data_IF_767268413993
#
_entry.id   IF_767268413993
#
_cell.length_a   1.000
_cell.length_b   1.000
_cell.length_c   1.000
_cell.angle_alpha   90.00
_cell.angle_beta   90.00
_cell.angle_gamma   90.00
#
_symmetry.space_group_name_H-M   'P 1'
#
loop_
_entity.id
_entity.type
_entity.pdbx_description
1 polymer ?
#
# COMPACT_ATOMS: atom_id res chain seq x y z
N UNK A 1 -5.02 12.35 -24.55
CA UNK A 1 -3.71 12.33 -24.04
C UNK A 1 -2.68 11.60 -23.45
N UNK A 2 -1.30 11.25 -24.30
CA UNK A 2 -0.56 10.11 -23.91
C UNK A 2 0.32 11.28 -22.86
N UNK A 3 -0.62 10.73 -21.42
CA UNK A 3 0.25 11.15 -19.75
C UNK A 3 1.57 11.56 -19.81
N UNK A 4 2.08 12.35 -19.35
CA UNK A 4 3.61 12.29 -18.94
C UNK A 4 4.25 11.43 -18.34
N UNK A 5 5.10 10.54 -19.53
CA UNK A 5 5.50 8.92 -18.18
C UNK A 5 6.49 9.61 -17.62
N UNK A 6 6.41 10.38 -16.03
CA UNK A 6 7.06 10.81 -15.80
C UNK A 6 7.43 11.36 -14.01
N UNK A 7 7.53 10.99 -13.23
CA UNK A 7 7.62 11.27 -11.79
C UNK A 7 8.18 13.05 -11.25
N UNK A 8 7.76 13.37 -10.42
CA UNK A 8 8.01 15.20 -10.30
C UNK A 8 7.77 15.18 -8.93
N UNK A 9 8.49 16.20 -8.54
CA UNK A 9 8.41 16.96 -6.71
C UNK A 9 7.51 18.76 -7.12
N UNK A 10 6.83 18.33 -6.37
CA UNK A 10 6.35 20.30 -6.06
C UNK A 10 6.38 20.79 -4.47
N UNK A 11 7.04 21.84 -4.75
CA UNK A 11 7.45 22.76 -3.20
C UNK A 11 5.52 23.03 -3.23
N UNK A 12 5.53 23.57 -1.73
CA UNK A 12 4.31 23.26 -0.93
C UNK A 12 3.75 24.90 -2.00
N UNK A 13 3.92 25.63 -2.73
CA UNK A 13 2.91 26.51 -3.88
C UNK A 13 2.30 25.76 -5.11
N UNK A 14 3.21 24.55 -5.33
CA UNK A 14 2.76 23.70 -6.25
C UNK A 14 3.76 23.78 -7.29
N UNK A 15 4.79 24.75 -7.07
CA UNK A 15 5.82 24.79 -8.60
C UNK A 15 6.64 23.39 -8.49
N UNK A 16 6.56 22.78 -9.58
CA UNK A 16 7.54 22.03 -9.88
C UNK A 16 9.19 22.05 -9.50
N UNK A 17 9.50 21.18 -8.74
CA UNK A 17 11.08 21.94 -8.21
C UNK A 17 11.89 20.76 -8.67
N UNK A 18 11.85 19.22 -9.57
CA UNK A 18 12.32 18.51 -9.77
C UNK A 18 11.33 17.66 -10.33
N UNK A 19 12.02 17.16 -11.77
CA UNK A 19 11.28 16.20 -12.08
C UNK A 19 11.94 14.96 -13.11
N UNK A 20 11.59 13.61 -12.97
CA UNK A 20 12.34 12.72 -14.24
C UNK A 20 11.87 11.87 -15.05
N UNK A 21 11.59 12.14 -16.28
CA UNK A 21 11.13 11.32 -17.47
C UNK A 21 11.41 9.49 -17.17
N UNK A 22 10.49 8.78 -17.17
CA UNK A 22 10.40 7.24 -16.74
C UNK A 22 9.65 6.56 -18.33
N UNK A 23 9.94 6.50 -18.93
CA UNK A 23 9.86 6.22 -20.31
C UNK A 23 8.98 4.45 -20.37
N UNK A 24 9.25 3.81 -19.01
CA UNK A 24 9.07 2.46 -18.83
C UNK A 24 7.92 2.68 -18.00
N UNK A 25 7.02 3.93 -18.17
CA UNK A 25 5.81 3.80 -17.57
C UNK A 25 5.72 3.60 -15.89
N UNK A 26 5.67 5.24 -15.07
CA UNK A 26 5.86 4.72 -14.19
C UNK A 26 4.91 4.27 -12.60
N UNK A 27 4.54 3.33 -12.46
CA UNK A 27 2.87 2.35 -11.29
C UNK A 27 3.14 2.97 -9.65
N UNK A 28 4.18 2.97 -9.28
CA UNK A 28 3.91 3.25 -8.03
C UNK A 28 5.34 3.79 -7.91
N UNK A 29 5.79 4.37 -6.95
CA UNK A 29 7.00 5.07 -6.84
C UNK A 29 7.21 5.65 -4.93
N UNK A 30 7.95 5.04 -4.67
CA UNK A 30 8.59 5.84 -3.10
C UNK A 30 10.31 6.34 -2.83
N UNK A 31 10.10 7.81 -2.43
CA UNK A 31 10.90 7.85 -2.09
C UNK A 31 11.93 7.21 -0.79
N UNK A 32 13.53 6.97 -0.66
CA UNK A 32 14.40 6.47 0.37
C UNK A 32 14.84 7.87 0.67
N UNK A 33 14.33 8.44 1.80
CA UNK A 33 15.10 10.30 2.48
C UNK A 33 16.74 9.49 2.58
N UNK A 34 16.63 8.36 3.28
CA UNK A 34 18.44 8.14 3.71
C UNK A 34 19.35 8.13 2.08
N UNK A 35 18.94 7.63 1.46
CA UNK A 35 19.50 7.15 -0.29
C UNK A 35 19.66 8.21 -1.06
N UNK A 36 18.65 9.03 -0.70
CA UNK A 36 18.19 9.91 -2.15
C UNK A 36 17.80 9.35 -3.19
N UNK A 37 17.01 7.86 -3.10
CA UNK A 37 16.97 7.28 -4.70
C UNK A 37 15.11 7.07 -4.28
N UNK A 38 14.30 6.65 -5.69
CA UNK A 38 12.95 6.80 -6.23
C UNK A 38 13.39 5.44 -6.24
N UNK A 39 11.99 4.94 -5.94
CA UNK A 39 11.56 2.97 -5.81
C UNK A 39 10.63 3.32 -7.09
N UNK A 40 10.77 2.82 -7.92
CA UNK A 40 9.86 2.76 -8.94
C UNK A 40 9.64 1.44 -9.81
N UNK A 41 8.19 1.04 -9.38
CA UNK A 41 7.95 -0.44 -10.27
C UNK A 41 7.20 0.55 -11.68
N UNK A 42 7.51 -0.13 -12.98
CA UNK A 42 7.64 -0.09 -13.95
C UNK A 42 7.24 -1.33 -15.07
N UNK A 43 7.63 -0.73 -16.71
CA UNK A 43 6.57 -1.69 -17.42
C UNK A 43 5.46 -3.13 -17.12
N UNK A 44 4.41 -1.82 -16.94
CA UNK A 44 3.09 -2.48 -16.62
C UNK A 44 3.09 -3.68 -17.14
N UNK A 45 2.52 -4.87 -16.03
CA UNK A 45 2.35 -6.19 -16.75
C UNK A 45 0.91 -6.24 -17.28
N UNK A 46 0.05 -5.34 -17.37
CA UNK A 46 -1.84 -5.18 -17.75
C UNK A 46 -1.73 -4.03 -18.33
N UNK A 47 -2.70 -3.93 -19.22
CA UNK A 47 -3.19 -2.34 -19.83
C UNK A 47 -3.48 -1.41 -18.82
N UNK A 48 -3.38 -0.08 -18.83
CA UNK A 48 -3.76 0.98 -18.40
C UNK A 48 -5.46 0.75 -18.12
N UNK A 49 -5.77 0.63 -16.81
CA UNK A 49 -7.27 0.99 -16.98
C UNK A 49 -8.56 -0.46 -16.24
N UNK A 50 -7.09 -1.51 -16.25
CA UNK A 50 -7.43 -3.11 -16.35
C UNK A 50 -7.54 -3.05 -14.19
N UNK A 51 -7.94 -4.51 -13.97
CA UNK A 51 -7.88 -4.34 -12.57
C UNK A 51 -6.56 -4.56 -11.87
N UNK A 52 -6.15 -5.05 -12.66
CA UNK A 52 -4.41 -5.22 -12.75
C UNK A 52 -3.59 -4.17 -13.07
N UNK A 53 -4.11 -2.80 -13.01
CA UNK A 53 -2.84 -1.18 -13.70
C UNK A 53 -1.61 -0.99 -12.79
N UNK A 54 -1.68 -2.02 -11.57
CA UNK A 54 -0.51 -1.79 -10.54
C UNK A 54 0.46 -3.01 -10.95
N UNK A 55 0.29 -4.21 -11.11
CA UNK A 55 1.18 -4.75 -12.09
C UNK A 55 2.19 -4.53 -12.30
N UNK A 56 3.48 -5.10 -12.08
CA UNK A 56 4.82 -4.56 -13.11
C UNK A 56 5.54 -5.46 -13.16
N UNK A 57 6.23 -5.52 -14.29
CA UNK A 57 7.27 -6.53 -15.19
C UNK A 57 8.59 -5.89 -14.44
N UNK A 58 8.95 -4.98 -13.98
CA UNK A 58 10.22 -4.42 -13.81
C UNK A 58 10.74 -3.25 -12.13
N UNK A 59 11.43 -3.49 -11.75
CA UNK A 59 11.98 -2.59 -10.90
C UNK A 59 13.00 -1.64 -10.95
N UNK A 60 12.65 -0.01 -10.94
CA UNK A 60 14.10 0.39 -11.16
C UNK A 60 14.46 1.77 -10.23
N UNK A 61 15.73 2.00 -9.75
CA UNK A 61 15.54 2.66 -8.57
C UNK A 61 16.71 3.74 -9.30
N UNK A 62 16.46 4.59 -9.17
CA UNK A 62 17.13 6.28 -9.81
C UNK A 62 17.77 7.06 -8.49
N UNK A 63 18.75 7.79 -8.86
CA UNK A 63 18.89 8.94 -7.62
C UNK A 63 18.15 10.01 -7.85
N UNK A 64 18.61 11.22 -7.54
CA UNK A 64 17.85 12.51 -7.84
C UNK A 64 18.83 13.05 -8.92
N UNK A 65 19.49 12.69 -9.54
CA UNK A 65 20.04 12.76 -11.31
C UNK A 65 19.46 12.38 -12.11
N UNK A 66 18.46 11.24 -11.85
CA UNK A 66 17.94 10.55 -12.48
C UNK A 66 18.90 9.43 -13.44
N UNK A 67 20.28 9.00 -12.61
CA UNK A 67 21.21 7.89 -12.77
C UNK A 67 20.34 7.01 -11.99
N UNK A 68 20.60 5.53 -13.30
CA UNK A 68 19.98 4.64 -12.78
C UNK A 68 21.14 3.79 -11.70
N UNK A 69 20.46 3.40 -10.63
CA UNK A 69 21.56 2.69 -9.54
C UNK A 69 21.24 1.15 -9.46
N UNK A 70 20.11 1.23 -10.00
CA UNK A 70 19.52 -0.62 -9.96
C UNK A 70 18.06 -0.75 -10.94
N UNK A 71 18.28 -1.64 -11.82
CA UNK A 71 17.13 -2.11 -12.51
C UNK A 71 17.02 -3.61 -12.44
N UNK A 72 15.87 -3.96 -12.06
CA UNK A 72 15.60 -5.44 -12.40
C UNK A 72 14.46 -5.74 -13.38
N UNK A 73 14.30 -6.78 -14.31
CA UNK A 73 13.49 -7.21 -15.01
C UNK A 73 12.99 -8.69 -14.20
N UNK A 74 11.77 -8.84 -13.88
CA UNK A 74 10.91 -9.80 -12.44
C UNK A 74 11.10 -11.20 -13.57
N UNK A 75 11.21 -10.82 -14.54
CA UNK A 75 11.35 -12.39 -15.09
C UNK A 75 12.34 -12.98 -15.65
N UNK A 76 13.53 -12.39 -15.09
CA UNK A 76 14.76 -12.31 -14.83
C UNK A 76 15.14 -13.64 -13.57
N UNK A 77 14.13 -13.26 -12.44
CA UNK A 77 14.50 -14.08 -11.11
C UNK A 77 13.50 -15.21 -11.28
N UNK A 78 14.40 -16.16 -11.00
CA UNK A 78 13.19 -17.42 -11.29
C UNK A 78 12.23 -17.69 -9.09
N UNK A 79 13.09 -17.01 -8.69
CA UNK A 79 12.35 -16.80 -7.21
C UNK A 79 11.11 -16.45 -7.71
N UNK A 80 10.61 -15.67 -8.43
CA UNK A 80 9.57 -14.78 -8.58
C UNK A 80 8.49 -15.57 -9.48
N UNK A 81 9.10 -16.63 -10.24
CA UNK A 81 8.28 -17.63 -10.77
C UNK A 81 6.52 -17.83 -10.44
N UNK A 82 5.63 -17.64 -10.52
CA UNK A 82 4.35 -18.08 -9.77
C UNK A 82 4.06 -16.51 -9.08
N UNK A 83 4.80 -15.58 -9.11
CA UNK A 83 4.36 -14.34 -8.42
C UNK A 83 4.55 -12.88 -9.27
N UNK A 84 3.97 -12.56 -9.27
CA UNK A 84 3.15 -10.99 -10.02
C UNK A 84 3.43 -10.10 -8.72
N UNK A 85 4.60 -9.15 -9.30
CA UNK A 85 4.69 -7.94 -8.39
C UNK A 85 3.78 -6.79 -8.82
N UNK A 86 2.60 -6.55 -7.39
CA UNK A 86 1.91 -5.07 -7.84
C UNK A 86 1.99 -4.34 -6.61
N UNK A 87 1.68 -3.02 -6.70
CA UNK A 87 1.42 -1.96 -5.95
C UNK A 87 2.12 -1.16 -4.78
N UNK A 88 3.18 -2.13 -4.75
CA UNK A 88 4.52 -1.40 -3.80
C UNK A 88 5.48 -1.95 -3.69
N UNK A 89 6.91 -1.16 -3.62
CA UNK A 89 8.01 -1.52 -3.87
C UNK A 89 8.72 -0.27 -2.59
N UNK A 90 8.87 -1.01 -1.06
CA UNK A 90 9.39 -0.04 -0.36
C UNK A 90 10.82 -0.59 0.17
N UNK A 91 11.46 1.08 -0.33
CA UNK A 91 12.52 0.95 0.13
C UNK A 91 13.25 0.09 1.53
N UNK A 92 14.08 -0.78 2.05
CA UNK A 92 14.43 -0.72 3.48
C UNK A 92 15.69 -0.35 3.90
N UNK A 93 16.09 -0.57 5.62
CA UNK A 93 17.15 0.02 5.94
C UNK A 93 18.03 -0.29 5.49
N UNK A 94 18.47 -1.91 5.07
CA UNK A 94 19.36 -2.29 4.20
C UNK A 94 19.56 -2.08 3.40
N UNK A 95 19.01 -1.26 2.67
CA UNK A 95 18.29 -0.79 1.00
C UNK A 95 18.29 -1.96 0.51
N UNK A 96 17.72 -2.92 0.86
CA UNK A 96 16.23 -4.07 0.30
C UNK A 96 15.25 -3.38 0.33
N UNK A 97 14.64 -4.49 -0.66
CA UNK A 97 13.27 -4.13 -1.28
C UNK A 97 11.94 -4.57 -0.95
N UNK A 98 11.32 -4.19 0.19
CA UNK A 98 9.73 -5.20 -0.21
C UNK A 98 8.85 -5.17 -0.82
N UNK A 99 8.71 -6.32 -1.72
CA UNK A 99 7.32 -6.10 -2.98
C UNK A 99 6.33 -6.71 -2.63
N UNK A 100 5.34 -6.32 -2.65
CA UNK A 100 4.22 -6.98 -2.46
C UNK A 100 3.77 -7.81 -3.91
N UNK A 101 3.13 -9.36 -3.78
CA UNK A 101 3.30 -10.08 -4.75
C UNK A 101 1.73 -10.53 -4.47
N UNK A 102 1.16 -11.03 -5.95
CA UNK A 102 0.24 -11.71 -6.39
C UNK A 102 0.36 -13.29 -6.16
N UNK A 103 0.05 -14.11 -6.10
CA UNK A 103 0.08 -15.60 -5.78
C UNK A 103 -0.86 -16.63 -6.41
N UNK A 104 -0.91 -16.89 -7.23
CA UNK A 104 -2.28 -17.98 -7.93
C UNK A 104 -1.84 -19.75 -6.90
N UNK A 105 -2.94 -20.43 -6.52
CA UNK A 105 -3.34 -21.30 -5.70
C UNK A 105 -4.21 -22.24 -5.83
N UNK A 106 -4.35 -23.31 -6.06
CA UNK A 106 -5.52 -24.26 -6.45
C UNK A 106 -6.01 -24.32 -5.22
N UNK A 107 -7.84 -24.60 -5.09
CA UNK A 107 -8.15 -25.19 -4.09
C UNK A 107 -9.59 -25.48 -5.07
N UNK A 108 -10.02 -26.52 -3.51
CA UNK A 108 -11.65 -26.93 -4.10
C UNK A 108 -12.52 -26.35 -3.85
N UNK A 109 -13.10 -25.93 -4.21
CA UNK A 109 -14.51 -25.18 -3.73
C UNK A 109 -15.89 -25.81 -4.09
N UNK A 110 -15.74 -26.78 -4.41
CA UNK A 110 -16.97 -27.02 -4.24
C UNK A 110 -17.86 -26.92 -3.42
N UNK A 111 -17.40 -27.20 -2.15
CA UNK A 111 -18.39 -26.80 -0.79
C UNK A 111 -18.80 -25.75 -0.84
N UNK A 112 -18.43 -24.17 -1.65
CA UNK A 112 -18.71 -23.33 -1.83
C UNK A 112 -19.25 -22.98 -3.31
N UNK A 113 -19.48 -24.29 -4.31
CA UNK A 113 -20.51 -24.01 -5.44
C UNK A 113 -19.54 -23.69 -6.44
N UNK A 114 -18.14 -23.78 -6.44
CA UNK A 114 -16.78 -23.95 -7.31
C UNK A 114 -16.78 -25.36 -7.73
N UNK A 115 -15.47 -25.58 -8.16
CA UNK A 115 -14.84 -26.76 -8.83
C UNK A 115 -14.10 -27.33 -7.83
N UNK A 116 -13.46 -28.73 -8.32
CA UNK A 116 -12.55 -28.92 -7.78
C UNK A 116 -10.55 -28.29 -7.58
N UNK A 117 -10.63 -27.90 -8.73
CA UNK A 117 -9.34 -26.87 -9.25
C UNK A 117 -9.86 -25.13 -9.66
N UNK A 118 -10.31 -24.78 -8.87
CA UNK A 118 -10.41 -23.73 -8.76
C UNK A 118 -9.11 -22.96 -8.02
N UNK A 119 -8.74 -21.97 -8.90
CA UNK A 119 -8.06 -20.94 -8.60
C UNK A 119 -8.11 -19.73 -7.98
N UNK A 120 -7.26 -19.47 -6.87
CA UNK A 120 -7.25 -18.06 -5.81
C UNK A 120 -6.55 -17.61 -6.14
N UNK A 121 -6.39 -16.50 -6.41
CA UNK A 121 -5.25 -15.59 -6.66
C UNK A 121 -5.22 -14.68 -4.54
N UNK A 122 -4.27 -15.05 -4.22
CA UNK A 122 -3.97 -14.09 -2.81
C UNK A 122 -2.94 -13.50 -3.07
N UNK A 123 -2.29 -13.17 -1.81
CA UNK A 123 -1.36 -12.42 -2.02
C UNK A 123 0.34 -12.45 -0.52
N UNK A 124 1.14 -11.71 -0.96
CA UNK A 124 2.67 -12.42 -0.01
C UNK A 124 3.02 -10.52 -0.69
N UNK A 125 4.90 -10.99 -0.26
CA UNK A 125 5.16 -10.51 -0.29
C UNK A 125 6.57 -11.07 -0.31
N UNK A 126 7.72 -10.42 -1.05
CA UNK A 126 9.22 -10.76 -1.25
C UNK A 126 10.16 -9.64 -0.56
N UNK A 127 11.13 -9.81 -0.35
CA UNK A 127 12.26 -9.11 -0.02
C UNK A 127 13.28 -9.35 -0.97
N UNK A 128 13.86 -8.51 -2.03
CA UNK A 128 14.52 -8.35 -2.73
C UNK A 128 16.13 -7.51 -2.28
N UNK A 129 17.00 -8.51 -2.38
CA UNK A 129 18.08 -7.15 -2.26
C UNK A 129 18.77 -6.27 -3.50
N UNK A 130 19.88 -6.14 -3.05
CA UNK A 130 20.62 -5.43 -4.28
C UNK A 130 20.94 -5.80 -4.98
N UNK A 131 21.52 -7.12 -5.38
CA UNK A 131 21.70 -8.19 -6.92
C UNK A 131 20.91 -8.57 -7.02
N UNK A 132 19.05 -8.14 -6.66
CA UNK A 132 18.03 -8.55 -7.56
C UNK A 132 17.40 -10.23 -7.28
N UNK A 133 18.43 -10.70 -6.19
CA UNK A 133 18.24 -12.01 -5.17
C UNK A 133 16.79 -12.02 -4.14
N UNK A 134 16.19 -12.67 -4.78
CA UNK A 134 15.28 -12.87 -3.33
C UNK A 134 15.66 -13.25 -1.76
N UNK A 135 15.78 -13.00 -1.32
CA UNK A 135 16.14 -13.25 0.16
C UNK A 135 14.99 -13.96 1.42
N UNK A 136 13.89 -13.66 0.96
CA UNK A 136 12.38 -14.12 1.79
C UNK A 136 11.16 -14.39 0.93
N UNK A 137 10.74 -14.50 1.25
CA UNK A 137 9.01 -14.88 0.81
C UNK A 137 7.84 -15.01 1.89
N UNK A 138 6.94 -15.00 1.45
CA UNK A 138 5.69 -14.85 2.48
C UNK A 138 4.68 -15.62 1.70
N UNK A 139 3.37 -15.72 2.25
CA UNK A 139 2.72 -16.06 1.24
C UNK A 139 0.84 -16.12 2.80
N UNK A 140 -0.06 -15.35 2.01
CA UNK A 140 -0.95 -15.38 2.85
C UNK A 140 -1.89 -16.51 2.99
N UNK A 141 -1.78 -17.82 2.09
CA UNK A 141 -1.95 -19.24 2.22
C UNK A 141 -1.40 -19.80 3.20
N UNK A 142 -0.21 -19.58 3.94
CA UNK A 142 0.25 -20.39 5.11
C UNK A 142 -0.77 -19.78 6.42
N UNK A 143 -1.51 -18.52 6.54
CA UNK A 143 -2.26 -18.35 7.38
C UNK A 143 -3.40 -18.12 7.64
N UNK A 144 -4.18 -17.98 6.07
CA UNK A 144 -5.71 -17.54 5.92
C UNK A 144 -6.13 -19.11 4.94
N UNK A 145 -7.50 -19.73 4.68
CA UNK A 145 -7.64 -20.51 3.85
C UNK A 145 -9.27 -19.69 3.49
N UNK A 146 -9.33 -19.55 1.83
CA UNK A 146 -10.09 -18.86 1.62
C UNK A 146 -11.20 -19.72 1.17
N UNK A 147 -11.32 -21.11 1.59
CA UNK A 147 -12.34 -22.23 1.92
C UNK A 147 -13.19 -21.39 2.89
N UNK A 148 -12.60 -21.06 4.27
CA UNK A 148 -13.18 -20.60 5.18
C UNK A 148 -14.21 -19.25 4.56
N UNK A 149 -13.77 -18.29 3.41
CA UNK A 149 -14.34 -16.82 3.37
C UNK A 149 -15.46 -17.40 2.65
N UNK A 150 -16.69 -16.74 2.88
CA UNK A 150 -18.50 -16.83 2.81
C UNK A 150 -18.89 -16.21 1.33
N UNK A 151 -17.42 -15.13 0.75
CA UNK A 151 -17.36 -14.82 -0.53
C UNK A 151 -16.36 -15.37 -1.45
N UNK A 152 -15.96 -15.80 -1.40
CA UNK A 152 -14.72 -16.83 -1.89
C UNK A 152 -15.56 -17.39 -3.38
N UNK A 153 -16.58 -17.83 -3.64
CA UNK A 153 -17.78 -18.08 -4.77
C UNK A 153 -17.46 -16.91 -5.69
N UNK A 154 -17.42 -15.55 -4.97
CA UNK A 154 -17.70 -14.16 -6.18
C UNK A 154 -16.12 -14.49 -7.07
N UNK A 155 -17.00 -14.73 -8.08
CA UNK A 155 -15.72 -14.56 -9.66
C UNK A 155 -14.69 -13.83 -9.44
N UNK A 156 -15.02 -12.91 -8.74
CA UNK A 156 -14.26 -11.18 -8.79
C UNK A 156 -13.36 -11.49 -7.33
N UNK A 157 -13.82 -11.83 -6.50
CA UNK A 157 -13.32 -12.16 -5.05
C UNK A 157 -11.87 -13.76 -5.46
N UNK A 158 -12.48 -14.69 -5.67
CA UNK A 158 -11.23 -15.59 -5.94
C UNK A 158 -10.07 -15.07 -7.34
N UNK A 159 -10.24 -14.00 -7.98
CA UNK A 159 -9.56 -13.42 -8.34
C UNK A 159 -8.59 -12.36 -7.76
N UNK A 160 -8.95 -11.81 -6.72
CA UNK A 160 -8.21 -10.43 -6.54
C UNK A 160 -8.69 -11.00 -5.05
N UNK A 161 -8.35 -11.89 -4.18
CA UNK A 161 -8.74 -12.31 -2.71
C UNK A 161 -8.63 -11.66 -1.57
N UNK A 162 -7.64 -10.42 -1.33
CA UNK A 162 -7.50 -10.00 -0.36
C UNK A 162 -7.11 -8.35 -0.55
N UNK A 163 -6.12 -8.33 -1.91
CA UNK A 163 -6.15 -7.19 -2.61
C UNK A 163 -4.70 -6.45 -1.65
N UNK A 164 -4.07 -7.01 -1.36
CA UNK A 164 -2.91 -6.56 -0.60
C UNK A 164 -2.65 -5.16 -1.48
N UNK A 165 -2.25 -3.87 -0.86
CA UNK A 165 -1.99 -2.51 -1.65
C UNK A 165 -0.53 -1.87 -1.29
N UNK A 166 0.16 -2.53 0.24
CA UNK A 166 1.02 -1.94 0.88
C UNK A 166 1.73 -2.82 1.22
N UNK A 167 2.94 -2.44 2.11
CA UNK A 167 3.98 -3.36 2.35
C UNK A 167 4.92 -2.31 3.26
N UNK A 168 4.89 -1.79 4.62
CA UNK A 168 6.02 -1.26 5.17
C UNK A 168 6.70 -2.60 6.23
N UNK A 169 7.67 -1.36 7.49
CA UNK A 169 7.94 -2.01 8.83
C UNK A 169 8.13 -1.07 9.98
N UNK A 170 8.67 -1.52 10.71
CA UNK A 170 8.26 -0.78 12.07
C UNK A 170 10.46 -1.05 12.54
N UNK A 171 10.36 -0.39 13.39
CA UNK A 171 11.81 -0.58 14.29
C UNK A 171 12.59 -1.64 14.72
N UNK A 172 11.34 -2.66 15.06
CA UNK A 172 11.56 -3.81 15.39
C UNK A 172 11.84 -5.24 14.39
N UNK A 173 11.58 -4.71 12.94
CA UNK A 173 11.59 -5.20 11.71
C UNK A 173 10.93 -6.20 11.52
N UNK A 174 9.66 -5.84 12.31
CA UNK A 174 8.04 -6.52 11.73
C UNK A 174 7.69 -5.93 10.73
N UNK A 175 7.06 -6.79 9.47
CA UNK A 175 6.33 -6.35 8.57
C UNK A 175 4.63 -5.72 8.75
N UNK A 176 3.74 -4.59 8.00
CA UNK A 176 2.98 -4.47 8.01
C UNK A 176 2.40 -4.04 6.51
N UNK A 177 1.21 -5.07 6.10
CA UNK A 177 0.12 -4.92 4.91
C UNK A 177 -1.05 -4.54 5.21
N UNK A 178 -1.40 -4.01 4.30
CA UNK A 178 -2.85 -3.68 4.34
C UNK A 178 -3.10 -4.55 3.31
N UNK A 179 -4.49 -5.01 3.64
CA UNK A 179 -5.64 -5.76 2.45
C UNK A 179 -6.75 -4.48 2.51
N UNK A 180 -7.02 -4.63 1.16
CA UNK A 180 -8.05 -3.46 0.88
C UNK A 180 -9.69 -3.85 0.59
N UNK A 181 -9.51 -5.41 0.46
CA UNK A 181 -10.82 -6.06 -0.14
C UNK A 181 -11.83 -6.03 1.15
N UNK A 182 -10.93 -6.55 2.86
CA UNK A 182 -11.33 -6.69 4.05
C UNK A 182 -11.63 -5.82 4.79
N UNK A 183 -10.41 -4.92 4.26
CA UNK A 183 -10.09 -3.29 5.28
C UNK A 183 -9.51 -3.96 6.46
N UNK A 184 -8.16 -4.52 6.39
CA UNK A 184 -7.07 -5.36 7.29
C UNK A 184 -5.91 -4.24 7.53
N UNK A 185 -5.35 -4.56 8.54
CA UNK A 185 -3.93 -3.75 8.51
C UNK A 185 -3.96 -5.43 9.27
N UNK A 186 -2.41 -6.12 8.94
CA UNK A 186 -1.66 -7.15 9.28
C UNK A 186 -0.52 -7.28 9.71
N UNK A 187 -0.45 -7.48 10.88
CA UNK A 187 1.44 -7.32 11.37
C UNK A 187 2.28 -8.89 11.64
N UNK A 188 3.60 -8.87 10.83
CA UNK A 188 3.80 -10.45 10.48
C UNK A 188 5.00 -10.26 10.77
N UNK A 189 5.73 -11.23 11.52
CA UNK A 189 7.19 -10.69 12.40
C UNK A 189 8.00 -11.24 11.03
N UNK A 190 9.17 -9.83 10.92
CA UNK A 190 9.99 -9.94 9.72
C UNK A 190 10.55 -11.28 9.83
N UNK A 191 11.48 -12.12 11.27
CA UNK A 191 12.54 -12.65 10.71
C UNK A 191 12.21 -14.03 10.97
N UNK A 192 10.57 -14.49 11.47
CA UNK A 192 10.03 -15.92 11.67
C UNK A 192 8.73 -15.77 10.31
N UNK A 193 8.40 -14.70 10.02
CA UNK A 193 7.16 -14.65 8.89
C UNK A 193 5.79 -15.11 9.63
N UNK A 194 5.74 -15.21 11.20
CA UNK A 194 4.44 -15.49 11.70
C UNK A 194 3.75 -14.39 11.73
N UNK A 195 2.44 -14.59 11.38
CA UNK A 195 1.20 -13.49 11.48
C UNK A 195 0.94 -13.41 12.93
N UNK A 196 1.11 -12.37 13.31
CA UNK A 196 1.07 -11.58 14.72
C UNK A 196 -0.55 -11.21 15.19
N UNK A 197 -1.09 -10.60 14.30
CA UNK A 197 -2.22 -10.08 14.45
C UNK A 197 -2.61 -9.39 13.10
N UNK A 198 -4.00 -9.32 12.96
CA UNK A 198 -4.49 -8.54 11.90
C UNK A 198 -5.81 -7.99 12.58
N UNK A 199 -5.60 -6.46 12.34
CA UNK A 199 -7.17 -5.71 12.73
C UNK A 199 -7.67 -5.27 11.88
N UNK A 200 -8.92 -5.38 11.73
CA UNK A 200 -10.16 -5.23 11.16
C UNK A 200 -11.79 -5.87 11.55
N UNK A 201 -12.49 -5.69 10.72
CA UNK A 201 -14.03 -6.58 11.15
C UNK A 201 -14.12 -7.68 11.32
N UNK A 202 -13.22 -8.28 10.59
CA UNK A 202 -13.00 -9.83 10.84
C UNK A 202 -11.63 -10.33 11.13
N UNK A 203 -10.66 -9.61 11.72
CA UNK A 203 -9.56 -9.31 12.20
C UNK A 203 -9.31 -10.57 13.53
N UNK A 204 -7.92 -10.42 13.74
CA UNK A 204 -7.68 -11.42 15.17
C UNK A 204 -8.57 -10.22 16.03
N UNK A 205 -8.12 -9.10 15.82
CA UNK A 205 -8.02 -8.31 16.92
C UNK A 205 -9.35 -7.31 16.19
N UNK A 206 -10.36 -6.92 17.16
CA UNK A 206 -11.26 -5.79 16.10
C UNK A 206 -11.49 -4.18 16.71
N UNK A 207 -11.38 -3.44 15.83
CA UNK A 207 -11.42 -2.60 16.90
C UNK A 207 -13.40 -1.78 16.70
N UNK A 208 -13.60 -0.99 17.88
CA UNK A 208 -14.87 -0.15 17.71
C UNK A 208 -15.33 -0.10 16.15
N UNK A 209 -16.94 -0.59 15.96
CA UNK A 209 -17.70 -0.16 14.71
C UNK A 209 -17.23 0.66 13.77
N UNK A 210 -17.23 2.06 14.28
CA UNK A 210 -16.56 3.64 14.11
C UNK A 210 -15.52 3.27 13.29
N UNK A 211 -14.99 2.83 13.46
CA UNK A 211 -12.72 2.32 13.19
C UNK A 211 -12.81 1.45 12.21
N UNK A 212 -13.91 0.64 11.87
CA UNK A 212 -13.85 -0.36 10.55
C UNK A 212 -13.53 0.40 9.60
N UNK A 213 -12.82 -0.05 8.58
CA UNK A 213 -12.22 0.43 7.38
C UNK A 213 -12.70 -0.28 6.27
N UNK A 214 -13.18 0.45 5.13
CA UNK A 214 -14.12 0.12 3.97
C UNK A 214 -12.78 0.33 2.88
N UNK A 215 -11.95 -0.32 2.55
CA UNK A 215 -10.95 0.31 1.27
C UNK A 215 -9.62 0.61 2.08
N UNK A 216 -8.90 -0.13 2.69
CA UNK A 216 -7.70 0.16 3.57
C UNK A 216 -6.90 0.68 2.48
N UNK A 217 -5.60 1.46 3.07
CA UNK A 217 -4.72 1.80 2.18
C UNK A 217 -3.44 1.80 3.03
N UNK A 218 -1.79 1.75 2.35
CA UNK A 218 -0.95 2.42 2.53
C UNK A 218 -1.03 2.33 4.29
N UNK A 219 -0.01 1.56 4.50
CA UNK A 219 0.58 1.35 6.45
C UNK A 219 1.30 1.85 6.55
N UNK A 220 1.55 2.78 7.66
CA UNK A 220 2.87 4.41 7.42
C UNK A 220 3.24 3.63 9.00
N UNK A 221 4.09 2.64 9.71
CA UNK A 221 4.19 2.92 11.28
C UNK A 221 4.82 3.84 11.80
N UNK A 222 4.30 4.33 12.82
CA UNK A 222 4.89 5.61 13.64
C UNK A 222 5.45 4.46 14.68
N UNK A 223 5.41 3.91 15.43
CA UNK A 223 6.34 2.60 15.89
C UNK A 223 5.73 1.41 15.77
N UNK A 224 6.54 0.69 16.38
CA UNK A 224 5.63 -0.57 16.85
C UNK A 224 4.62 -0.98 17.31
N UNK A 225 3.51 -1.42 16.92
CA UNK A 225 2.31 -1.75 16.75
C UNK A 225 1.57 0.11 16.89
N UNK A 226 2.48 0.86 16.07
CA UNK A 226 1.23 2.13 16.31
C UNK A 226 1.21 2.41 15.07
N UNK A 227 0.58 2.29 13.85
CA UNK A 227 0.08 2.55 12.56
C UNK A 227 -1.02 2.75 11.71
N UNK A 228 -0.71 4.67 10.99
CA UNK A 228 -1.33 5.06 10.53
C UNK A 228 -1.75 4.33 9.14
N UNK A 229 -3.23 4.76 8.75
CA UNK A 229 -3.76 4.21 7.67
C UNK A 229 -4.43 5.01 6.80
N UNK A 230 -4.67 4.91 5.34
CA UNK A 230 -5.77 5.61 5.15
C UNK A 230 -6.71 4.48 4.94
N UNK A 231 -7.71 4.93 5.48
CA UNK A 231 -9.63 4.46 4.68
C UNK A 231 -10.21 4.71 3.89
N UNK A 232 -10.57 4.59 2.90
CA UNK A 232 -11.29 5.22 2.19
C UNK A 232 -12.52 5.94 1.64
N UNK A 233 -13.08 5.08 3.20
CA UNK A 233 -14.74 4.97 3.02
C UNK A 233 -15.90 4.59 2.26
N UNK A 234 -15.34 3.66 1.67
CA UNK A 234 -16.06 3.03 0.19
C UNK A 234 -17.79 2.56 0.51
N UNK A 235 -17.57 2.56 1.67
CA UNK A 235 -19.56 1.91 2.39
C UNK A 235 -19.94 2.73 3.60
N UNK A 236 -19.04 3.90 3.80
CA UNK A 236 -19.42 4.55 4.99
C UNK A 236 -19.85 5.78 4.28
N UNK A 237 -21.54 5.99 4.71
CA UNK A 237 -22.18 7.25 4.11
C UNK A 237 -22.29 8.83 4.77
N UNK A 238 -21.54 8.66 6.03
CA UNK A 238 -21.31 9.63 6.70
C UNK A 238 -20.00 10.67 7.05
N UNK A 239 -19.35 9.99 6.13
CA UNK A 239 -17.92 10.58 6.26
C UNK A 239 -17.14 9.95 4.92
N UNK A 240 -15.90 11.16 4.75
CA UNK A 240 -15.09 11.37 3.79
C UNK A 240 -14.02 10.37 3.55
N UNK A 241 -12.69 10.48 2.69
CA UNK A 241 -12.17 9.71 3.48
C UNK A 241 -11.36 9.91 4.72
N UNK A 242 -10.61 8.98 5.28
CA UNK A 242 -10.19 8.89 7.05
C UNK A 242 -8.76 8.28 7.16
N UNK A 243 -7.72 9.13 7.85
CA UNK A 243 -6.65 8.62 8.61
C UNK A 243 -6.55 8.18 9.69
N UNK A 244 -6.24 6.88 10.07
CA UNK A 244 -6.50 6.38 11.23
C UNK A 244 -5.64 6.04 12.04
N UNK A 245 -5.11 6.10 13.36
CA UNK A 245 -4.25 5.76 14.04
C UNK A 245 -4.28 4.29 14.96
N UNK A 246 -3.87 3.09 14.16
CA UNK A 246 -4.47 2.19 15.53
C UNK A 246 -2.94 1.94 16.43
N UNK A 247 -3.52 1.58 17.75
CA UNK A 247 -2.20 1.51 18.38
C UNK A 247 -2.70 0.00 19.06
N UNK A 248 -2.23 -1.31 18.66
CA UNK A 248 -2.22 -2.60 19.26
C UNK A 248 -1.78 -2.81 20.42
N UNK A 249 -2.38 -3.07 21.88
CA UNK A 249 -1.74 -4.06 22.76
C UNK A 249 -1.34 -5.22 22.04
N UNK A 250 -0.29 -6.22 21.97
CA UNK A 250 -0.09 -7.45 21.68
C UNK A 250 -0.38 -8.92 22.47
N UNK A 251 -0.26 -8.53 24.08
CA UNK A 251 -0.60 -8.93 25.45
C UNK A 251 -2.09 -9.24 25.26
N UNK A 252 -2.93 -8.51 25.32
CA UNK A 252 -4.21 -8.48 25.93
C UNK A 252 -5.30 -8.29 24.65
N UNK A 253 -4.41 -8.34 23.29
CA UNK A 253 -5.14 -8.49 21.93
C UNK A 253 -6.36 -7.35 21.63
N UNK A 254 -6.20 -6.23 22.11
CA UNK A 254 -6.96 -5.16 22.15
C UNK A 254 -6.50 -4.39 20.90
N UNK A 255 -7.05 -3.17 20.82
CA UNK A 255 -6.65 -1.89 19.80
C UNK A 255 -7.20 -0.70 20.36
N UNK A 256 -6.66 0.40 20.47
CA UNK A 256 -6.94 1.84 20.74
C UNK A 256 -6.81 2.69 19.35
N UNK A 257 -7.90 3.56 19.20
CA UNK A 257 -7.77 4.33 17.90
C UNK A 257 -7.28 6.03 18.66
N UNK A 258 -5.68 5.89 18.56
CA UNK A 258 -5.71 7.84 19.28
C UNK A 258 -6.03 8.82 18.60
N UNK A 259 -6.34 8.77 16.78
CA UNK A 259 -6.34 9.57 16.68
C UNK A 259 -7.04 8.87 15.04
N UNK A 260 -8.09 9.80 14.95
CA UNK A 260 -8.97 9.13 13.59
C UNK A 260 -9.65 10.26 13.20
N UNK A 261 -8.37 10.97 12.14
CA UNK A 261 -9.26 12.31 11.44
C UNK A 261 -9.82 11.70 9.80
N UNK A 262 -11.51 12.46 9.92
CA UNK A 262 -12.31 12.02 9.25
C UNK A 262 -12.51 13.23 7.97
N UNK A 263 -12.32 13.46 6.67
CA UNK A 263 -12.93 14.38 5.89
C UNK A 263 -14.42 14.39 5.65
N UNK A 264 -14.88 15.49 5.65
CA UNK A 264 -15.79 16.06 4.80
C UNK A 264 -16.64 14.96 3.72
N UNK A 265 -17.61 14.68 3.50
CA UNK A 265 -18.54 13.63 3.10
C UNK A 265 -17.75 13.95 1.40
N UNK A 266 -17.95 14.87 1.08
CA UNK A 266 -17.44 15.12 -0.63
C UNK A 266 -16.10 14.97 -0.82
N UNK A 267 -15.19 14.81 0.34
CA UNK A 267 -13.81 14.80 0.50
C UNK A 267 -13.44 13.41 0.38
N UNK A 268 -13.58 12.53 -0.41
CA UNK A 268 -13.49 11.21 -0.63
C UNK A 268 -12.30 10.67 -2.01
N UNK A 269 -11.75 9.88 -1.32
CA UNK A 269 -11.47 9.20 -2.78
C UNK A 269 -11.50 7.33 -3.03
N UNK A 270 -12.33 6.66 -4.03
CA UNK A 270 -12.59 5.61 -4.11
C UNK A 270 -11.77 4.56 -4.01
N UNK A 271 -9.93 4.59 -4.14
CA UNK A 271 -9.35 3.97 -4.42
C UNK A 271 -7.95 4.98 -4.19
N UNK A 272 -6.66 4.00 -4.18
CA UNK A 272 -5.64 4.44 -4.26
C UNK A 272 -5.55 5.37 -2.57
N UNK A 273 -4.48 5.61 -2.76
CA UNK A 273 -4.32 6.78 -1.86
C UNK A 273 -3.59 7.13 -0.47
N UNK A 274 -3.04 7.51 0.23
CA UNK A 274 -2.35 7.37 1.43
C UNK A 274 -2.68 8.50 2.43
N UNK A 275 -2.62 8.58 3.87
CA UNK A 275 -1.78 9.51 4.70
C UNK A 275 -0.17 9.49 5.21
N UNK A 276 -0.10 10.77 5.61
CA UNK A 276 1.28 10.39 6.52
C UNK A 276 1.26 11.47 7.13
N UNK A 277 1.60 11.63 8.44
CA UNK A 277 2.60 12.54 9.27
C UNK A 277 3.33 14.08 8.81
N UNK A 278 2.96 14.95 9.01
CA UNK A 278 3.87 16.21 8.80
C UNK A 278 4.05 16.80 10.05
N UNK A 279 5.33 16.60 10.41
CA UNK A 279 6.14 17.34 11.70
C UNK A 279 4.92 16.33 12.83
N UNK A 280 4.85 17.41 14.31
CA UNK A 280 4.06 17.06 14.80
C UNK A 280 2.23 17.26 14.75
N UNK A 281 2.02 18.52 13.77
CA UNK A 281 0.70 18.89 14.08
C UNK A 281 -0.31 18.42 12.84
N UNK A 282 0.57 18.09 11.88
CA UNK A 282 -0.17 18.67 10.40
C UNK A 282 -0.20 16.71 10.20
N UNK A 283 -1.01 16.10 9.07
CA UNK A 283 -1.13 15.12 8.49
C UNK A 283 -1.01 15.39 6.95
N UNK A 284 -1.13 14.84 6.09
CA UNK A 284 -0.88 14.69 4.70
C UNK A 284 -2.22 13.82 4.48
N UNK A 285 -3.34 13.85 3.60
CA UNK A 285 -4.06 13.06 3.10
C UNK A 285 -4.34 13.40 1.29
N UNK A 286 -3.75 12.35 0.72
CA UNK A 286 -4.46 11.86 -0.68
C UNK A 286 -5.47 11.76 -1.24
N UNK A 287 -6.28 12.38 -2.04
CA UNK A 287 -7.82 11.54 -2.48
C UNK A 287 -7.15 11.61 -3.98
N UNK A 288 -6.75 10.13 -4.25
CA UNK A 288 -6.43 10.19 -5.66
C UNK A 288 -7.10 10.15 -6.72
N UNK A 289 -8.21 9.49 -6.70
CA UNK A 289 -9.29 9.70 -7.24
C UNK A 289 -9.95 11.32 -8.05
N UNK A 290 -10.03 11.75 -7.09
CA UNK A 290 -10.36 13.53 -6.81
C UNK A 290 -9.33 14.46 -7.48
N UNK A 291 -7.78 13.52 -7.33
CA UNK A 291 -6.62 14.33 -8.08
C UNK A 291 -6.19 15.41 -6.83
N UNK A 292 -6.69 15.37 -5.69
CA UNK A 292 -6.19 15.98 -4.52
C UNK A 292 -5.23 15.53 -3.52
N UNK A 293 -4.39 16.55 -3.09
CA UNK A 293 -3.40 16.56 -1.78
C UNK A 293 -3.78 17.65 -0.88
N UNK A 294 -4.65 16.95 0.03
CA UNK A 294 -4.78 17.76 1.47
C UNK A 294 -3.79 18.04 2.64
N UNK A 295 -3.85 18.83 3.61
CA UNK A 295 -2.69 18.93 4.27
C UNK A 295 -3.91 19.71 5.54
N UNK A 296 -3.78 18.88 6.88
CA UNK A 296 -4.98 19.20 8.07
C UNK A 296 -4.10 19.28 8.83
N UNK A 297 -4.83 19.87 10.42
CA UNK A 297 -4.50 19.75 11.46
C UNK A 297 -4.90 17.93 11.90
N UNK A 298 -4.47 17.61 12.63
CA UNK A 298 -4.78 15.85 13.23
C UNK A 298 -6.05 16.42 14.27
N UNK A 299 -7.35 17.02 14.25
CA UNK A 299 -8.33 16.62 15.04
C UNK A 299 -9.30 15.87 14.26
N UNK A 300 -10.18 15.17 14.87
CA UNK A 300 -11.31 14.42 14.33
C UNK A 300 -11.76 14.76 13.11
N UNK A 301 -12.44 15.92 13.45
CA UNK A 301 -13.29 16.67 12.57
C UNK A 301 -11.82 17.95 12.03
N UNK A 302 -11.21 17.99 10.81
CA UNK A 302 -10.21 18.42 10.75
C UNK A 302 -10.07 20.16 9.82
N UNK A 303 -9.26 20.92 10.61
CA UNK A 303 -9.62 22.24 10.06
C UNK A 303 -8.36 21.70 8.60
N UNK A 304 -9.07 22.21 7.07
CA UNK A 304 -8.25 22.00 5.93
C UNK A 304 -6.90 23.25 6.36
N UNK A 305 -5.57 22.48 6.02
CA UNK A 305 -4.84 24.09 6.03
C UNK A 305 -4.33 24.40 4.81
N UNK A 306 -4.48 23.27 4.17
CA UNK A 306 -4.01 23.71 2.38
C UNK A 306 -4.73 22.58 1.49
N UNK A 307 -4.89 22.61 0.75
CA UNK A 307 -5.37 21.70 -0.88
C UNK A 307 -4.98 21.68 -2.15
N UNK A 308 -4.42 21.12 -3.19
CA UNK A 308 -3.66 21.21 -4.18
C UNK A 308 -4.12 20.03 -4.90
N UNK A 309 -4.60 20.98 -6.38
CA UNK A 309 -5.26 19.82 -7.06
C UNK A 309 -3.97 20.00 -8.10
N UNK A 310 -3.93 18.21 -8.39
CA UNK A 310 -3.48 17.73 -9.69
C UNK A 310 -4.19 17.48 -10.66
N UNK A 311 -3.29 17.85 -11.96
CA UNK A 311 -3.90 17.60 -13.44
C UNK A 311 -4.78 16.37 -13.32
N UNK A 312 -3.31 15.41 -12.85
CA UNK A 312 -3.71 13.75 -13.37
C UNK A 312 -4.22 13.11 -11.64
N UNK A 313 -4.43 11.54 -12.19
CA UNK A 313 -4.99 10.81 -11.23
C UNK A 313 -3.45 10.24 -10.99
N UNK A 314 -3.27 9.91 -9.46
CA UNK A 314 -2.22 9.88 -8.55
C UNK A 314 -2.46 8.24 -7.98
N UNK A 315 -0.84 7.57 -7.76
CA UNK A 315 -0.98 6.58 -6.88
C UNK A 315 -1.00 6.78 -5.38
N UNK A 316 0.05 8.01 -5.44
CA UNK A 316 0.17 7.95 -3.67
C UNK A 316 0.76 9.50 -3.88
N UNK A 317 0.85 10.33 -2.59
CA UNK A 317 2.19 11.33 -2.75
C UNK A 317 3.23 11.41 -1.37
N UNK A 318 3.87 11.62 -1.08
CA UNK A 318 5.01 11.94 0.06
C UNK A 318 5.36 12.91 -0.04
N UNK A 319 5.36 13.44 1.26
CA UNK A 319 5.79 14.91 1.80
C UNK A 319 7.40 14.34 2.14
N UNK A 320 8.19 15.28 1.61
CA UNK A 320 9.58 15.55 2.06
C UNK A 320 9.85 16.54 2.51
N UNK A 321 10.59 16.49 3.81
CA UNK A 321 10.99 17.52 4.44
C UNK A 321 11.86 18.45 4.35
N UNK A 322 13.32 17.22 3.43
CA UNK A 322 14.16 18.40 2.68
C UNK A 322 14.59 17.58 1.59
N UNK A 323 15.00 18.09 0.94
CA UNK A 323 15.74 17.38 -0.67
C UNK A 323 17.13 17.92 -0.45
N UNK A 324 18.33 17.28 -0.51
CA UNK A 324 19.96 17.65 -0.62
C UNK A 324 20.37 17.29 -2.02
N UNK A 325 20.72 18.51 -3.30
CA UNK A 325 21.03 18.32 -4.51
C UNK A 325 22.51 17.52 -3.73
#
# INVERSE_FOLDING_TARGET
>A
MNGTKAIYLTDTKGVVVWYEQVPEEPLVVNYDAQRQQFYILTNPAYPVGSPYTFNAKSIKIIDLFGEVVFQKDFATVPALNGREVHHECRPMPDGSIGLVTYIDKTFDLTAQGGTTTDIVKGDGFVIMNRRGEITQQWSCFDYVDPTTDPNIKIQGVKKDWLHANSFNYDSEGNYYMTFNRYGELWKINGKTGKLLYRIGENGTIKPEKKYFTHGMHCANPKAPNEVLVIDNARSDSDTGSRAILYKVNEQSKTVTVPMAVALPKDLSSSNRSNAQFIGEDLLLITLSTKKQIIITDRNETPTIKRSFMLPFTFYRAQYIPTIKY
#
